data_IF_815719751907
#
_entry.id   IF_815719751907
#
_cell.length_a   1.000
_cell.length_b   1.000
_cell.length_c   1.000
_cell.angle_alpha   90.00
_cell.angle_beta   90.00
_cell.angle_gamma   90.00
#
_symmetry.space_group_name_H-M   'P 1'
#
loop_
_entity.id
_entity.type
_entity.pdbx_description
1 polymer ?
#
# COMPACT_ATOMS: atom_id res chain seq x y z
N UNK A 1 35.37 -7.94 11.94
CA UNK A 1 34.34 -7.59 10.87
C UNK A 1 33.76 -8.29 10.42
N UNK A 2 32.08 -8.37 11.14
CA UNK A 2 31.57 -9.56 11.30
C UNK A 2 30.15 -9.12 9.99
N UNK A 3 30.39 -9.60 8.83
CA UNK A 3 29.64 -9.20 7.89
C UNK A 3 27.96 -9.79 8.34
N UNK A 4 27.02 -8.27 8.25
CA UNK A 4 25.59 -8.70 8.90
C UNK A 4 24.92 -8.43 7.35
N UNK A 5 25.02 -9.90 6.50
CA UNK A 5 24.19 -9.95 5.98
C UNK A 5 22.60 -9.03 6.42
N UNK A 6 22.26 -8.13 5.55
CA UNK A 6 20.98 -7.52 5.82
C UNK A 6 20.10 -8.59 5.95
N UNK A 7 19.06 -8.40 7.31
CA UNK A 7 18.10 -9.70 7.63
C UNK A 7 16.90 -9.17 6.58
N UNK A 8 16.94 -10.25 5.83
CA UNK A 8 15.88 -10.04 4.52
C UNK A 8 14.68 -10.28 5.97
N UNK A 9 13.76 -8.66 6.14
CA UNK A 9 12.56 -8.84 6.74
C UNK A 9 11.33 -9.63 6.24
N UNK A 10 11.69 -10.25 5.62
CA UNK A 10 10.75 -11.18 4.35
C UNK A 10 9.24 -12.05 5.16
N UNK A 11 9.39 -11.93 6.21
CA UNK A 11 8.28 -13.03 7.26
C UNK A 11 7.38 -12.06 7.59
N UNK A 12 6.90 -11.09 7.21
CA UNK A 12 5.52 -9.89 7.42
C UNK A 12 4.27 -11.41 6.62
N UNK A 13 3.68 -12.79 7.32
CA UNK A 13 2.85 -12.98 6.72
C UNK A 13 1.76 -12.16 5.90
N UNK A 14 1.49 -11.83 4.59
CA UNK A 14 0.79 -10.80 3.97
C UNK A 14 -0.39 -11.56 3.90
N UNK A 15 -1.64 -11.10 4.66
CA UNK A 15 -2.62 -10.87 5.19
C UNK A 15 -3.37 -11.58 3.80
N UNK A 16 -3.99 -12.82 3.30
CA UNK A 16 -4.93 -13.36 2.38
C UNK A 16 -5.78 -12.10 1.66
N UNK A 17 -6.49 -11.18 2.37
CA UNK A 17 -7.86 -10.36 2.06
C UNK A 17 -7.02 -8.90 3.48
N UNK A 18 -7.28 -7.85 2.05
CA UNK A 18 -7.24 -6.28 3.08
C UNK A 18 -7.84 -5.64 2.37
N UNK A 19 -8.52 -4.70 2.92
CA UNK A 19 -9.10 -3.13 1.99
C UNK A 19 -8.17 -2.65 1.82
N UNK A 20 -8.68 -2.09 0.31
CA UNK A 20 -7.52 -1.52 -0.41
C UNK A 20 -7.93 0.08 -0.64
N UNK A 21 -6.98 1.22 -0.09
CA UNK A 21 -7.03 2.34 -0.41
C UNK A 21 -5.93 2.62 -1.90
N UNK A 22 -7.31 2.92 -3.08
CA UNK A 22 -6.82 3.57 -4.54
C UNK A 22 -5.75 5.15 -4.19
N UNK A 23 -5.11 4.87 -4.81
CA UNK A 23 -3.67 6.18 -4.75
C UNK A 23 -4.17 7.05 -6.04
N UNK A 24 -4.10 8.19 -5.99
CA UNK A 24 -4.50 8.83 -7.62
C UNK A 24 -3.07 9.15 -8.36
N UNK A 25 -1.86 10.03 -7.52
CA UNK A 25 -0.64 10.79 -8.18
C UNK A 25 0.50 9.92 -7.30
N UNK A 26 0.20 8.47 -6.83
CA UNK A 26 1.36 8.00 -6.17
C UNK A 26 1.55 7.20 -5.87
N UNK A 27 2.72 5.84 -5.77
CA UNK A 27 3.16 4.57 -5.76
C UNK A 27 3.89 4.89 -4.81
N UNK A 28 3.73 3.64 -3.90
CA UNK A 28 4.23 3.55 -2.74
C UNK A 28 5.24 2.24 -2.82
N UNK A 29 7.18 2.03 -2.20
CA UNK A 29 8.03 1.23 -2.71
C UNK A 29 8.06 0.70 -0.93
N UNK A 30 8.53 -0.58 -1.07
CA UNK A 30 8.86 -1.35 -0.07
C UNK A 30 9.60 -0.24 0.62
N UNK A 31 9.79 -0.21 1.84
CA UNK A 31 10.96 0.36 3.27
C UNK A 31 11.17 2.22 2.97
N UNK A 32 10.05 2.29 2.21
CA UNK A 32 9.96 4.28 2.36
C UNK A 32 8.95 4.24 3.07
N UNK A 33 8.94 5.39 3.74
CA UNK A 33 7.73 6.40 4.68
C UNK A 33 7.48 7.59 3.81
N UNK A 34 5.79 7.46 3.46
CA UNK A 34 5.78 8.63 2.88
C UNK A 34 4.08 9.27 3.55
N UNK A 35 3.92 10.37 3.36
CA UNK A 35 2.63 11.02 3.87
C UNK A 35 1.93 10.68 2.88
N UNK A 36 0.64 10.71 3.43
CA UNK A 36 -1.19 10.25 2.32
C UNK A 36 -2.06 11.21 2.59
N UNK A 37 -2.60 11.74 2.04
CA UNK A 37 -4.12 11.92 2.16
C UNK A 37 -5.19 11.40 1.83
N UNK A 38 -6.02 11.68 2.66
CA UNK A 38 -7.38 11.17 2.42
C UNK A 38 -8.72 11.92 2.83
N UNK A 39 -9.46 11.81 1.51
CA UNK A 39 -10.80 13.04 1.80
C UNK A 39 -11.68 11.93 1.20
N UNK A 40 -11.85 10.91 0.73
CA UNK A 40 -13.05 10.28 -0.17
C UNK A 40 -13.57 9.49 0.76
N UNK A 41 -15.17 9.56 1.07
CA UNK A 41 -16.00 8.86 1.76
C UNK A 41 -15.56 7.43 2.29
N UNK A 42 -15.48 7.06 1.04
CA UNK A 42 -14.93 5.12 1.02
C UNK A 42 -13.81 5.13 1.56
N UNK A 43 -13.24 6.09 1.41
CA UNK A 43 -11.62 5.86 1.91
C UNK A 43 -11.88 5.92 3.45
N UNK A 44 -12.26 7.16 3.58
CA UNK A 44 -12.59 7.62 5.18
C UNK A 44 -12.97 6.63 6.48
N UNK A 45 -14.18 5.99 5.50
CA UNK A 45 -14.42 4.86 6.18
C UNK A 45 -13.75 3.03 6.33
N UNK A 46 -13.24 2.90 5.37
CA UNK A 46 -12.14 2.20 5.66
C UNK A 46 -10.76 2.46 6.54
N UNK A 47 -10.53 3.72 6.39
CA UNK A 47 -9.79 3.81 7.75
C UNK A 47 -10.43 3.78 8.83
N UNK A 48 -11.75 4.05 9.17
CA UNK A 48 -12.53 3.99 10.51
C UNK A 48 -13.28 2.31 11.02
N UNK A 49 -12.80 1.58 10.06
CA UNK A 49 -13.08 0.59 10.48
C UNK A 49 -11.86 -0.93 10.13
N UNK A 50 -10.90 -0.16 10.38
CA UNK A 50 -9.56 -1.02 10.80
C UNK A 50 -9.19 -0.83 12.30
N UNK A 51 -9.23 -1.92 12.97
CA UNK A 51 -9.29 -2.22 14.13
C UNK A 51 -7.68 -1.77 14.58
N UNK A 52 -7.73 -1.21 15.88
CA UNK A 52 -6.52 -0.36 16.90
C UNK A 52 -5.66 -1.61 17.05
N UNK A 53 -4.61 -0.87 16.56
CA UNK A 53 -3.06 -1.31 16.63
C UNK A 53 -1.99 -1.49 15.40
N UNK A 54 -1.46 -2.57 15.04
CA UNK A 54 -0.81 -2.35 13.41
C UNK A 54 -1.78 -2.36 12.41
N UNK A 55 -1.99 -1.14 11.76
CA UNK A 55 -2.59 -1.39 10.62
C UNK A 55 -2.12 -1.66 9.65
N UNK A 56 -2.70 -2.68 9.13
CA UNK A 56 -1.76 -3.01 7.34
C UNK A 56 -3.17 -2.83 6.26
N UNK A 57 -2.71 -2.19 5.20
CA UNK A 57 -3.34 -1.90 4.21
C UNK A 57 -3.22 -2.35 2.73
N UNK A 58 -3.46 -2.31 1.77
CA UNK A 58 -3.24 -2.26 0.72
C UNK A 58 -3.31 -1.04 -0.18
N UNK A 59 -2.07 -0.85 -0.89
CA UNK A 59 -2.35 0.47 -1.42
C UNK A 59 -2.32 0.45 -3.03
N UNK A 60 -2.88 0.72 -4.14
CA UNK A 60 -2.84 0.70 -5.68
C UNK A 60 -3.20 1.88 -6.12
N UNK A 61 -2.46 1.88 -7.17
CA UNK A 61 -2.25 3.19 -8.14
C UNK A 61 -3.38 3.03 -9.12
N UNK A 62 -4.20 4.14 -9.27
CA UNK A 62 -5.56 4.40 -10.57
C UNK A 62 -4.72 3.97 -11.86
N UNK A 63 -5.38 3.64 -12.87
CA UNK A 63 -5.23 3.29 -13.88
C UNK A 63 -5.63 4.62 -14.36
N UNK A 64 -7.03 5.47 -14.10
CA UNK A 64 -7.20 7.12 -14.26
C UNK A 64 -7.16 8.01 -13.12
N UNK A 65 -6.80 8.67 -12.87
CA UNK A 65 -6.40 9.42 -11.33
C UNK A 65 -7.39 10.47 -11.52
N UNK A 66 -8.45 10.91 -12.36
CA UNK A 66 -9.29 11.65 -12.50
C UNK A 66 -11.03 11.04 -12.10
N UNK A 67 -10.84 9.36 -11.84
CA UNK A 67 -11.93 9.01 -11.79
C UNK A 67 -12.03 8.80 -9.83
N UNK A 68 -13.12 9.37 -9.55
CA UNK A 68 -13.87 9.63 -8.57
C UNK A 68 -14.19 8.27 -7.93
N UNK A 69 -15.29 7.15 -8.46
CA UNK A 69 -15.12 5.92 -7.94
C UNK A 69 -14.22 5.33 -8.70
N UNK A 70 -13.82 4.20 -8.03
CA UNK A 70 -12.63 3.32 -8.44
C UNK A 70 -13.26 1.76 -7.86
N UNK A 71 -13.45 1.40 -9.18
CA UNK A 71 -13.77 -0.47 -8.89
C UNK A 71 -11.94 -1.03 -8.99
N UNK A 72 -12.35 -2.36 -8.92
CA UNK A 72 -10.96 -3.36 -8.50
C UNK A 72 -10.42 -3.41 -10.13
N UNK A 73 -11.00 -3.10 -11.22
CA UNK A 73 -10.56 -3.24 -12.87
C UNK A 73 -9.66 -1.83 -13.22
N UNK A 74 -10.85 -0.83 -11.90
CA UNK A 74 -9.87 0.75 -12.38
C UNK A 74 -8.39 0.41 -11.45
N UNK A 75 -7.82 -0.12 -11.00
CA UNK A 75 -6.82 0.26 -10.53
C UNK A 75 -5.21 -0.89 -11.03
N UNK A 76 -4.31 -0.57 -10.61
CA UNK A 76 -3.22 -1.92 -10.95
C UNK A 76 -3.40 -2.57 -9.98
N UNK A 77 -3.32 -4.25 -10.72
CA UNK A 77 -2.98 -4.93 -10.15
C UNK A 77 -1.59 -5.57 -9.06
N UNK A 78 -0.57 -4.70 -9.43
CA UNK A 78 0.42 -4.92 -8.67
C UNK A 78 0.20 -3.61 -7.80
N UNK A 79 0.82 -4.08 -6.13
CA UNK A 79 0.10 -2.72 -5.24
C UNK A 79 1.76 -2.57 -4.38
N UNK A 80 1.24 -2.21 -3.10
CA UNK A 80 1.96 -2.42 -1.95
C UNK A 80 1.17 -2.44 -0.42
N UNK A 81 1.68 -3.71 0.38
CA UNK A 81 1.26 -3.67 1.50
C UNK A 81 2.09 -2.68 2.29
N UNK A 82 1.33 -2.30 2.66
CA UNK A 82 1.46 -0.43 3.95
C UNK A 82 0.95 -0.64 5.54
N UNK A 83 1.91 -0.61 6.15
CA UNK A 83 1.51 -0.07 7.62
C UNK A 83 1.62 0.99 8.22
N UNK A 84 0.55 1.62 8.30
CA UNK A 84 -0.33 3.18 8.83
C UNK A 84 0.83 3.28 10.18
N UNK A 85 1.71 4.23 10.28
CA UNK A 85 1.98 4.39 11.25
C UNK A 85 1.87 5.91 11.99
N UNK A 86 1.05 6.43 11.46
CA UNK A 86 0.21 7.90 12.09
C UNK A 86 -0.75 7.82 11.37
N UNK A 87 -2.07 8.42 12.21
CA UNK A 87 -3.02 9.39 11.70
C UNK A 87 -3.69 10.18 12.34
N UNK A 88 -3.52 11.65 11.53
CA UNK A 88 -3.90 12.88 11.78
C UNK A 88 -5.50 13.20 11.29
N UNK A 89 -6.50 13.50 11.88
CA UNK A 89 -7.62 13.45 11.33
C UNK A 89 -7.54 15.32 11.20
N UNK A 90 -8.37 15.83 10.38
CA UNK A 90 -7.83 17.52 10.15
C UNK A 90 -9.17 18.25 10.21
N UNK A 91 -9.18 19.33 10.97
CA UNK A 91 -10.42 20.12 10.67
C UNK A 91 -10.84 20.43 9.71
N UNK A 92 -10.87 20.05 8.55
CA UNK A 92 -11.82 19.95 7.32
C UNK A 92 -12.46 18.55 6.96
N UNK A 93 -12.25 17.77 7.76
CA UNK A 93 -12.32 16.43 7.60
C UNK A 93 -11.68 15.32 6.63
N UNK A 94 -10.39 15.86 6.57
CA UNK A 94 -9.26 14.97 5.77
C UNK A 94 -8.77 14.40 6.63
N UNK A 95 -7.87 13.37 6.86
CA UNK A 95 -7.33 12.83 7.43
C UNK A 95 -5.97 12.11 6.59
N UNK A 96 -5.18 13.14 7.25
CA UNK A 96 -3.59 12.53 6.82
C UNK A 96 -2.84 11.45 7.14
N UNK A 97 -2.32 10.85 6.78
CA UNK A 97 -1.66 9.39 7.12
C UNK A 97 -0.09 9.41 6.78
N UNK A 98 0.68 8.62 8.04
CA UNK A 98 1.96 8.34 7.61
C UNK A 98 2.02 7.13 7.70
N UNK A 99 2.53 6.82 5.99
CA UNK A 99 2.76 4.84 6.14
C UNK A 99 4.03 4.39 5.70
N UNK A 100 4.38 3.39 6.17
CA UNK A 100 5.59 2.52 5.70
C UNK A 100 5.15 1.11 4.59
N UNK A 101 5.79 1.41 3.60
CA UNK A 101 5.76 0.41 2.80
C UNK A 101 6.50 -0.89 3.27
N UNK A 102 5.90 -1.94 3.02
CA UNK A 102 6.26 -3.14 3.94
C UNK A 102 6.83 -3.91 2.50
N UNK A 103 6.02 -4.62 1.42
CA UNK A 103 6.11 -5.04 0.83
C UNK A 103 5.50 -4.98 -0.49
N UNK A 104 5.51 -5.49 -1.58
CA UNK A 104 5.02 -5.61 -2.73
C UNK A 104 4.07 -6.65 -2.92
N UNK A 105 2.96 -6.08 -3.18
CA UNK A 105 1.98 -7.26 -3.96
C UNK A 105 0.74 -7.18 -4.27
N UNK A 106 0.25 -8.49 -5.19
CA UNK A 106 -0.54 -8.27 -5.75
C UNK A 106 -2.12 -9.01 -5.65
N UNK A 107 -3.06 -7.98 -6.09
CA UNK A 107 -4.04 -8.03 -5.97
C UNK A 107 -4.55 -8.83 -7.06
N UNK A 108 -5.13 -9.97 -6.65
CA UNK A 108 -6.02 -11.00 -7.36
C UNK A 108 -7.23 -11.62 -7.47
N UNK A 109 -7.63 -10.42 -6.94
CA UNK A 109 -9.04 -10.52 -7.01
C UNK A 109 -10.54 -9.65 -6.07
N UNK A 110 -11.39 -9.18 -6.77
CA UNK A 110 -12.06 -8.24 -5.59
C UNK A 110 -12.59 -9.28 -4.83
N UNK A 111 -12.93 -9.02 -3.76
CA UNK A 111 -13.77 -9.84 -2.66
C UNK A 111 -15.06 -8.44 -1.87
N UNK A 112 -14.77 -7.77 -2.13
CA UNK A 112 -16.43 -6.96 -1.77
C UNK A 112 -15.65 -5.65 -2.61
N UNK A 113 -16.96 -4.39 -2.80
CA UNK A 113 -16.67 -3.28 -3.28
C UNK A 113 -17.21 -2.21 -2.41
N UNK A 114 -18.20 -2.26 -1.46
CA UNK A 114 -19.31 -2.35 -0.28
C UNK A 114 -18.60 -2.45 0.91
N UNK A 115 -18.61 -1.02 2.02
CA UNK A 115 -18.66 -0.21 1.98
C UNK A 115 -17.34 0.83 1.29
N UNK A 116 -16.40 -0.28 1.30
CA UNK A 116 -14.87 0.31 0.72
C UNK A 116 -14.44 -1.07 -0.19
N UNK A 117 -13.52 -0.47 -1.19
CA UNK A 117 -12.95 -2.07 -2.10
C UNK A 117 -12.31 -2.70 -1.36
N UNK A 118 -12.12 -4.35 -0.97
CA UNK A 118 -11.56 -5.24 -0.39
C UNK A 118 -11.05 -6.14 -1.31
N UNK A 119 -9.52 -6.47 -1.51
CA UNK A 119 -9.16 -7.58 -2.88
C UNK A 119 -8.60 -8.80 -1.84
N UNK A 120 -8.18 -9.70 -2.46
CA UNK A 120 -7.62 -11.15 -2.30
C UNK A 120 -6.00 -10.73 -2.41
N UNK A 121 -4.83 -11.12 -1.77
CA UNK A 121 -4.29 -10.65 -1.59
C UNK A 121 -2.92 -11.62 -1.61
N UNK A 122 -1.99 -11.27 -2.87
CA UNK A 122 -0.61 -12.62 -2.71
C UNK A 122 0.62 -11.62 -2.34
N UNK A 123 1.30 -12.13 -2.21
CA UNK A 123 2.87 -11.59 -2.18
C UNK A 123 3.54 -11.85 -3.42
N UNK A 124 4.07 -10.76 -3.78
CA UNK A 124 4.88 -10.22 -4.87
C UNK A 124 6.09 -9.87 -4.64
N UNK A 125 7.45 -10.84 -5.13
CA UNK A 125 8.60 -10.50 -5.61
C UNK A 125 9.11 -8.87 -5.32
N UNK A 126 10.29 -8.34 -4.92
CA UNK A 126 10.94 -7.47 -5.67
C UNK A 126 12.09 -7.72 -6.31
N UNK A 127 12.01 -7.76 -7.77
CA UNK A 127 12.83 -7.79 -8.43
C UNK A 127 13.80 -6.73 -8.58
N UNK A 128 15.03 -6.95 -7.53
CA UNK A 128 16.25 -6.63 -7.74
C UNK A 128 17.04 -6.73 -8.92
N UNK A 129 16.98 -5.78 -9.75
CA UNK A 129 17.83 -6.19 -10.67
C UNK A 129 19.25 -5.79 -10.64
N UNK A 130 20.13 -6.79 -10.50
CA UNK A 130 22.07 -6.80 -9.94
C UNK A 130 22.48 -6.00 -10.77
N UNK A 131 22.09 -6.11 -12.37
CA UNK A 131 22.73 -5.42 -13.37
C UNK A 131 22.88 -4.20 -13.01
N UNK A 132 22.12 -3.69 -12.59
CA UNK A 132 21.87 -1.82 -12.46
C UNK A 132 22.74 -1.22 -11.53
N UNK A 133 23.53 -2.06 -10.59
CA UNK A 133 24.36 -1.76 -9.35
C UNK A 133 25.61 -1.40 -9.93
N UNK A 134 26.36 -2.01 -11.21
CA UNK A 134 27.90 -1.85 -11.51
C UNK A 134 28.11 -1.06 -12.15
N UNK A 135 27.18 0.23 -12.75
CA UNK A 135 27.64 1.01 -13.47
C UNK A 135 28.07 2.14 -13.03
N UNK A 136 27.91 2.39 -11.45
CA UNK A 136 28.47 3.52 -10.48
C UNK A 136 30.10 3.54 -10.44
N UNK A 137 31.06 2.95 -11.00
CA UNK A 137 31.94 2.89 -10.42
C UNK A 137 32.94 2.35 -11.88
N UNK A 138 33.05 4.12 -12.92
CA UNK A 138 33.81 3.62 -13.67
C UNK A 138 34.65 5.02 -14.22
#
# INVERSE_FOLDING_TARGET
MSDEAPVDTDDADVPEKLPVLPLKSTVVFPRIFIPLSVGRRRSLKLLEDLPPGDRYIAVAAQLDETAEEVGFDDLHHIGALVRIQHMLKLPDGTVQLAVLGVRRIKLSGAVSDEPYLTASIEAHPEVVDEQAAIEREA
#
